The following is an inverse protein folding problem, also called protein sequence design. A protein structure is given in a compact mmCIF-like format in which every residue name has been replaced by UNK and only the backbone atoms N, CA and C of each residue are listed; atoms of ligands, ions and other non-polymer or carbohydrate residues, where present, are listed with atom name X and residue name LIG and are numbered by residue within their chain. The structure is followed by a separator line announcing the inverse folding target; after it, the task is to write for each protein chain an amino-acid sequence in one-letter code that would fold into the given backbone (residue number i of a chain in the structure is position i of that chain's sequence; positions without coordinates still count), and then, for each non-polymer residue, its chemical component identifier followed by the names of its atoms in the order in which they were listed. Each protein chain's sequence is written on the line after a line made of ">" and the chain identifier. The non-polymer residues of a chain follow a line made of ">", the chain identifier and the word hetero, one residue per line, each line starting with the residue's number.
data_IF_010349928181
#
_entry.id   IF_010349928181
#
_cell.length_a   1.000
_cell.length_b   1.000
_cell.length_c   1.000
_cell.angle_alpha   90.00
_cell.angle_beta   90.00
_cell.angle_gamma   90.00
#
_symmetry.space_group_name_H-M   'P 1'
#
loop_
_entity.id
_entity.type
_entity.pdbx_description
1 polymer ?
#
# COMPACT_ATOMS: atom_id res chain seq x y z
N UNK A 1 17.71 26.23 37.20
CA UNK A 1 16.70 25.37 35.98
C UNK A 1 15.52 26.41 36.11
N UNK A 2 15.25 27.47 34.94
CA UNK A 2 15.32 28.51 34.08
C UNK A 2 13.47 27.58 33.90
N UNK A 3 12.40 28.50 34.25
CA UNK A 3 11.33 27.83 33.84
C UNK A 3 11.19 28.09 32.36
N UNK A 4 10.76 27.17 31.05
CA UNK A 4 10.61 27.62 29.91
C UNK A 4 9.04 27.85 29.61
N UNK A 5 8.79 29.14 29.79
CA UNK A 5 7.27 29.67 29.90
C UNK A 5 6.47 29.45 28.73
N UNK A 6 6.52 28.18 28.57
CA UNK A 6 5.47 27.80 26.91
C UNK A 6 4.57 28.52 26.34
N UNK A 7 4.16 28.71 25.42
CA UNK A 7 2.79 29.47 24.88
C UNK A 7 2.08 27.79 25.10
N UNK A 8 0.79 28.63 25.71
CA UNK A 8 -0.54 27.85 25.81
C UNK A 8 -0.58 27.08 24.66
N UNK A 9 -1.46 25.52 25.13
CA UNK A 9 -1.35 24.60 23.96
C UNK A 9 -2.76 24.59 23.30
N UNK A 10 -3.75 25.70 23.53
CA UNK A 10 -4.96 25.38 23.38
C UNK A 10 -5.28 25.60 22.09
N UNK A 11 -4.90 26.31 21.19
CA UNK A 11 -5.27 27.34 19.56
C UNK A 11 -4.79 26.42 18.30
N UNK A 12 -4.15 25.28 18.85
CA UNK A 12 -3.42 24.38 17.38
C UNK A 12 -4.26 22.77 16.78
N UNK A 13 -5.40 22.88 17.88
CA UNK A 13 -6.59 21.28 17.34
C UNK A 13 -7.45 21.54 16.34
N UNK A 14 -7.94 23.03 15.62
CA UNK A 14 -8.83 23.28 14.75
C UNK A 14 -8.46 22.60 13.46
N UNK A 15 -7.89 22.08 13.16
CA UNK A 15 -7.99 21.87 11.28
C UNK A 15 -7.32 20.78 10.91
N UNK A 16 -8.24 19.36 10.78
CA UNK A 16 -8.27 18.44 10.34
C UNK A 16 -9.57 17.45 10.30
N UNK A 17 -10.34 17.89 10.78
CA UNK A 17 -12.05 17.49 10.22
C UNK A 17 -12.68 17.73 9.30
N UNK A 18 -12.24 17.25 7.84
CA UNK A 18 -13.34 16.76 6.58
C UNK A 18 -12.57 15.86 5.93
N UNK A 19 -12.36 14.43 6.42
CA UNK A 19 -12.52 13.55 4.60
C UNK A 19 -13.36 12.40 4.91
N UNK A 20 -14.69 12.88 4.76
CA UNK A 20 -15.13 11.90 4.32
C UNK A 20 -15.68 10.56 4.17
N UNK A 21 -15.38 9.28 4.48
CA UNK A 21 -14.89 8.72 3.80
C UNK A 21 -16.28 7.87 3.49
N UNK A 22 -16.77 7.10 2.17
CA UNK A 22 -18.13 6.38 1.86
C UNK A 22 -17.73 4.85 2.43
N UNK A 23 -19.24 5.23 3.07
CA UNK A 23 -19.51 3.64 3.53
C UNK A 23 -19.84 3.35 2.51
N UNK A 24 -19.29 1.63 1.88
CA UNK A 24 -19.43 0.63 1.08
C UNK A 24 -19.87 -0.61 2.16
N UNK A 25 -21.38 -0.99 1.42
CA UNK A 25 -21.90 -1.94 1.57
C UNK A 25 -21.27 -3.61 1.68
N UNK A 26 -21.18 -4.13 2.57
CA UNK A 26 -20.89 -5.72 2.22
C UNK A 26 -21.56 -6.51 1.57
N UNK A 27 -20.95 -7.58 0.81
CA UNK A 27 -21.60 -8.66 0.11
C UNK A 27 -20.03 -9.87 0.30
N UNK A 28 -20.03 -10.79 1.40
CA UNK A 28 -19.30 -12.03 1.17
C UNK A 28 -20.30 -12.80 0.81
N UNK A 29 -19.29 -13.48 -0.04
CA UNK A 29 -19.74 -15.22 -0.39
C UNK A 29 -18.41 -16.33 0.22
N UNK A 30 -19.74 -17.11 0.57
CA UNK A 30 -19.61 -18.15 1.13
C UNK A 30 -18.33 -19.66 0.93
N UNK A 31 -17.81 -19.91 1.49
CA UNK A 31 -16.32 -21.24 1.19
C UNK A 31 -16.76 -22.44 0.69
N UNK A 32 -16.96 -22.94 -0.28
CA UNK A 32 -16.86 -24.42 -1.22
C UNK A 32 -15.63 -24.99 -0.37
N UNK A 33 -14.99 -26.29 -0.75
CA UNK A 33 -14.16 -27.28 -0.63
C UNK A 33 -13.46 -28.25 -1.48
N UNK A 34 -12.45 -28.45 -1.34
CA UNK A 34 -11.22 -29.38 -2.09
C UNK A 34 -11.00 -29.19 -3.49
N UNK A 35 -10.48 -29.07 -3.91
CA UNK A 35 -9.06 -30.20 -4.27
C UNK A 35 -8.18 -30.25 -4.38
N UNK A 36 -7.20 -31.07 -3.37
CA UNK A 36 -5.45 -31.42 -3.78
C UNK A 36 -4.92 -32.36 -5.50
N UNK A 37 -4.46 -31.55 -6.39
CA UNK A 37 -3.62 -32.38 -7.58
C UNK A 37 -2.65 -31.80 -8.27
N UNK A 38 -1.12 -31.84 -7.40
CA UNK A 38 -0.24 -31.63 -8.02
C UNK A 38 0.13 -32.91 -8.71
N UNK A 39 0.14 -32.40 -10.56
CA UNK A 39 0.75 -33.73 -11.17
C UNK A 39 1.94 -32.58 -12.12
N UNK A 40 3.29 -33.30 -12.30
CA UNK A 40 4.63 -32.75 -12.79
C UNK A 40 4.38 -32.73 -14.19
N UNK A 41 5.15 -31.65 -14.45
CA UNK A 41 4.72 -31.23 -15.97
C UNK A 41 5.94 -31.79 -16.89
N UNK A 42 5.64 -33.08 -17.60
CA UNK A 42 6.25 -33.43 -18.58
C UNK A 42 5.89 -32.39 -19.74
N UNK A 43 6.68 -32.05 -20.67
CA UNK A 43 6.38 -31.02 -21.61
C UNK A 43 6.28 -32.25 -22.87
N UNK A 44 5.67 -32.64 -23.52
CA UNK A 44 5.42 -33.23 -24.89
C UNK A 44 5.70 -32.15 -26.02
N UNK A 45 6.97 -32.03 -26.54
CA UNK A 45 6.47 -31.81 -28.22
C UNK A 45 5.34 -32.32 -29.03
N UNK A 46 4.20 -31.65 -28.82
CA UNK A 46 3.42 -31.08 -29.54
C UNK A 46 3.48 -29.49 -30.47
N UNK A 47 3.62 -30.18 -31.93
CA UNK A 47 3.34 -29.12 -32.70
C UNK A 47 1.65 -28.47 -32.65
N UNK A 48 1.63 -27.66 -31.91
CA UNK A 48 0.73 -26.94 -31.68
C UNK A 48 0.78 -26.03 -32.91
N UNK A 49 -0.62 -26.09 -33.88
CA UNK A 49 -1.37 -25.46 -34.94
C UNK A 49 -1.77 -23.92 -34.33
N UNK A 50 -0.88 -23.16 -33.86
CA UNK A 50 -1.24 -22.03 -32.85
C UNK A 50 -1.17 -20.91 -34.43
N UNK A 51 -2.29 -19.90 -34.90
CA UNK A 51 -2.93 -19.14 -35.60
C UNK A 51 -1.67 -17.79 -35.13
N UNK A 52 -1.31 -18.06 -34.00
CA UNK A 52 -0.55 -16.95 -33.50
C UNK A 52 0.91 -16.86 -33.80
N UNK A 53 1.99 -16.18 -34.30
CA UNK A 53 2.86 -16.14 -34.27
C UNK A 53 4.00 -16.30 -33.09
N UNK A 54 4.50 -16.97 -32.63
CA UNK A 54 5.32 -17.49 -31.40
C UNK A 54 6.22 -16.05 -31.03
N UNK A 55 6.46 -15.61 -30.14
CA UNK A 55 7.41 -14.64 -29.90
C UNK A 55 8.37 -15.24 -29.86
N UNK A 56 9.42 -15.26 -31.11
CA UNK A 56 11.02 -15.16 -31.15
C UNK A 56 11.78 -14.55 -30.44
N UNK A 57 12.69 -15.73 -28.71
CA UNK A 57 13.80 -15.64 -28.49
C UNK A 57 14.79 -15.62 -28.61
N UNK A 58 15.39 -14.02 -29.62
CA UNK A 58 16.12 -14.02 -29.87
C UNK A 58 17.70 -13.18 -29.13
N UNK A 59 18.29 -13.92 -28.91
CA UNK A 59 19.82 -12.84 -28.38
C UNK A 59 19.02 -12.47 -26.32
N UNK A 60 18.31 -13.38 -26.14
CA UNK A 60 17.89 -12.90 -24.50
C UNK A 60 17.00 -12.39 -24.35
N UNK A 61 16.56 -11.85 -25.92
CA UNK A 61 15.43 -10.28 -26.06
C UNK A 61 14.07 -10.93 -26.55
N UNK A 62 12.99 -11.12 -26.22
CA UNK A 62 12.06 -11.08 -26.91
C UNK A 62 11.51 -10.37 -27.65
N UNK A 63 11.66 -10.65 -28.99
CA UNK A 63 10.77 -9.95 -30.05
C UNK A 63 9.45 -9.52 -30.40
N UNK A 64 8.81 -9.29 -30.74
CA UNK A 64 7.49 -9.28 -31.12
C UNK A 64 7.36 -9.67 -32.34
N UNK A 65 6.80 -10.37 -32.87
CA UNK A 65 6.66 -11.21 -34.73
C UNK A 65 6.19 -10.08 -35.48
N UNK A 66 7.02 -10.16 -36.60
CA UNK A 66 6.62 -9.44 -37.68
C UNK A 66 5.10 -9.52 -37.98
N UNK A 67 4.72 -8.05 -38.21
CA UNK A 67 3.00 -8.14 -38.48
C UNK A 67 2.61 -9.09 -39.46
N UNK A 68 1.77 -9.72 -38.75
CA UNK A 68 0.76 -10.62 -39.42
C UNK A 68 -1.07 -9.52 -39.68
N UNK A 69 -1.21 -8.85 -40.99
CA UNK A 69 -2.74 -8.49 -41.19
C UNK A 69 -3.46 -9.60 -40.58
N UNK A 70 -4.57 -8.99 -39.82
CA UNK A 70 -5.87 -9.51 -38.89
C UNK A 70 -6.97 -9.36 -39.63
N UNK A 71 -7.85 -10.26 -40.21
CA UNK A 71 -9.15 -10.01 -40.07
C UNK A 71 -9.46 -11.86 -39.83
N UNK A 72 -9.85 -12.04 -38.98
CA UNK A 72 -10.74 -13.11 -38.31
C UNK A 72 -10.33 -14.11 -37.72
N UNK A 73 -9.92 -13.96 -36.92
CA UNK A 73 -9.72 -14.49 -35.77
C UNK A 73 -8.88 -14.50 -34.00
N UNK A 74 -9.64 -14.60 -33.27
CA UNK A 74 -9.08 -13.85 -31.58
C UNK A 74 -7.98 -14.82 -31.21
N UNK A 75 -6.67 -14.03 -31.24
CA UNK A 75 -5.66 -15.12 -30.88
C UNK A 75 -5.83 -15.99 -29.52
N UNK A 76 -5.82 -17.11 -29.48
CA UNK A 76 -5.70 -17.60 -28.15
C UNK A 76 -4.33 -17.83 -26.96
N UNK A 77 -4.36 -17.13 -26.40
CA UNK A 77 -2.89 -16.59 -25.87
C UNK A 77 -2.19 -17.85 -24.87
N UNK A 78 -1.69 -18.09 -24.79
CA UNK A 78 -0.83 -19.22 -23.60
C UNK A 78 -1.23 -19.00 -22.12
N UNK A 79 -1.80 -19.47 -21.44
CA UNK A 79 -2.23 -19.13 -20.11
C UNK A 79 -0.48 -18.62 -19.45
N UNK A 80 -0.13 -17.72 -18.73
CA UNK A 80 -1.15 -17.09 -18.35
C UNK A 80 -1.32 -16.00 -18.78
N UNK A 81 -1.14 -15.40 -19.83
CA UNK A 81 -1.46 -14.26 -20.42
C UNK A 81 -2.85 -14.38 -21.23
N UNK A 82 -3.66 -12.98 -21.45
CA UNK A 82 -4.82 -12.70 -21.35
C UNK A 82 -4.60 -11.91 -22.84
N UNK A 83 -5.62 -11.78 -24.04
CA UNK A 83 -5.88 -10.97 -24.99
C UNK A 83 -5.55 -9.34 -24.74
N UNK A 84 -5.00 -8.75 -25.25
CA UNK A 84 -4.73 -7.41 -25.63
C UNK A 84 -6.53 -7.10 -25.78
N UNK A 85 -7.39 -6.46 -25.18
CA UNK A 85 -8.39 -5.68 -25.23
C UNK A 85 -8.03 -4.36 -26.09
N UNK A 86 -7.50 -3.51 -26.33
CA UNK A 86 -6.94 -2.27 -26.49
C UNK A 86 -5.31 -2.42 -27.46
N UNK A 87 -5.39 -2.55 -28.60
CA UNK A 87 -4.31 -3.05 -29.64
C UNK A 87 -3.62 -1.66 -29.62
N UNK A 88 -3.58 -0.77 -29.23
CA UNK A 88 -2.70 0.61 -29.61
C UNK A 88 -2.11 1.06 -28.56
N UNK A 89 -1.81 0.32 -27.42
CA UNK A 89 -0.94 0.64 -26.66
C UNK A 89 0.16 -0.60 -25.95
N UNK A 90 1.55 0.28 -26.58
CA UNK A 90 2.74 -0.69 -26.40
C UNK A 90 3.35 -0.12 -24.95
N UNK A 91 2.37 -1.41 -24.32
CA UNK A 91 2.85 -1.69 -22.81
C UNK A 91 4.03 -2.59 -22.57
N UNK A 92 4.94 -2.33 -21.62
CA UNK A 92 5.86 -3.26 -20.91
C UNK A 92 5.78 -4.62 -20.57
N UNK A 93 4.30 -4.71 -20.33
CA UNK A 93 3.60 -5.78 -19.59
C UNK A 93 3.41 -7.02 -21.09
N UNK A 94 3.35 -6.20 -22.27
CA UNK A 94 2.57 -7.16 -23.68
C UNK A 94 3.83 -7.41 -24.42
N UNK A 95 3.44 -8.84 -24.91
CA UNK A 95 4.48 -9.32 -26.22
C UNK A 95 3.08 -9.24 -27.42
N UNK A 96 3.26 -8.32 -28.36
CA UNK A 96 2.23 -8.74 -29.57
C UNK A 96 1.29 -8.52 -28.88
N UNK A 97 -0.06 -9.18 -29.12
CA UNK A 97 -1.13 -9.28 -28.82
C UNK A 97 -1.80 -9.96 -27.39
N UNK A 98 -0.74 -10.87 -26.93
CA UNK A 98 -0.65 -11.11 -25.32
C UNK A 98 -0.43 -10.26 -24.56
N UNK A 99 -0.59 -10.18 -23.21
CA UNK A 99 -0.77 -9.56 -22.18
C UNK A 99 -0.79 -10.05 -20.54
N UNK A 100 0.32 -9.53 -19.63
CA UNK A 100 0.07 -10.20 -18.45
C UNK A 100 -1.01 -9.62 -17.70
N UNK A 101 -1.81 -10.38 -16.80
CA UNK A 101 -3.21 -9.63 -16.24
C UNK A 101 -2.79 -9.02 -15.19
N UNK A 102 -3.07 -7.76 -15.09
CA UNK A 102 -3.07 -7.01 -14.03
C UNK A 102 -3.96 -7.17 -12.52
N UNK A 103 -3.49 -8.17 -11.20
CA UNK A 103 -2.22 -7.82 -10.95
C UNK A 103 -1.09 -8.18 -11.08
N UNK A 104 -0.06 -8.14 -12.02
CA UNK A 104 0.94 -9.09 -12.40
C UNK A 104 1.43 -10.59 -11.20
N UNK A 105 1.72 -10.38 -10.09
CA UNK A 105 1.84 -10.89 -9.13
C UNK A 105 0.78 -12.21 -9.01
N UNK A 106 -0.53 -12.23 -9.76
CA UNK A 106 -1.43 -13.59 -9.75
C UNK A 106 -0.75 -14.15 -11.08
N UNK A 107 0.09 -13.56 -11.84
CA UNK A 107 0.74 -14.69 -12.91
C UNK A 107 1.74 -15.60 -12.44
N UNK A 108 2.94 -15.10 -11.37
CA UNK A 108 3.74 -15.95 -10.52
C UNK A 108 3.63 -16.88 -9.45
N UNK A 109 2.36 -16.52 -9.05
CA UNK A 109 1.99 -17.28 -7.90
C UNK A 109 0.36 -17.95 -7.52
N UNK A 110 0.31 -18.80 -7.03
CA UNK A 110 -1.06 -19.18 -7.07
C UNK A 110 -1.86 -18.49 -6.26
N UNK A 111 -3.42 -18.26 -6.99
CA UNK A 111 -4.11 -17.45 -6.29
C UNK A 111 -5.09 -17.77 -4.80
N UNK A 112 -4.72 -19.13 -4.60
CA UNK A 112 -5.24 -19.58 -3.12
C UNK A 112 -4.40 -19.41 -1.72
N UNK A 113 -2.64 -19.39 -2.27
CA UNK A 113 -1.93 -19.39 -1.48
C UNK A 113 -2.26 -17.54 -1.14
N UNK A 114 -2.52 -17.14 -2.36
CA UNK A 114 -1.81 -15.21 -2.31
C UNK A 114 -3.11 -14.92 -1.29
N UNK A 115 -4.13 -15.02 -1.85
CA UNK A 115 -5.75 -14.70 -0.86
C UNK A 115 -5.89 -14.96 0.31
N UNK A 116 -5.12 -16.09 0.93
CA UNK A 116 -5.13 -16.38 1.91
C UNK A 116 -3.76 -15.48 3.34
N UNK A 117 -2.96 -15.52 2.46
CA UNK A 117 -1.68 -13.99 3.12
C UNK A 117 -2.11 -12.44 2.78
N UNK A 118 -2.79 -12.67 2.20
CA UNK A 118 -3.49 -10.76 2.09
C UNK A 118 -4.53 -11.07 3.13
N UNK A 119 -5.65 -12.09 3.26
CA UNK A 119 -6.51 -12.43 4.29
C UNK A 119 -5.75 -11.93 5.35
N UNK A 120 -4.73 -12.60 6.07
CA UNK A 120 -4.26 -13.18 7.01
C UNK A 120 -3.63 -11.79 7.39
N UNK A 121 -2.44 -11.23 6.65
CA UNK A 121 -2.43 -9.72 6.66
C UNK A 121 -3.05 -8.41 6.94
N UNK A 122 -4.44 -8.36 6.45
CA UNK A 122 -5.19 -7.59 6.62
C UNK A 122 -5.93 -7.76 8.06
N UNK A 123 -6.39 -9.34 8.82
CA UNK A 123 -6.67 -9.35 10.08
C UNK A 123 -5.63 -8.89 10.82
N UNK A 124 -4.49 -9.03 10.58
CA UNK A 124 -2.88 -8.57 11.54
C UNK A 124 -3.12 -6.78 11.84
N UNK A 125 -3.32 -6.23 10.45
CA UNK A 125 -3.62 -5.04 10.09
C UNK A 125 -4.58 -4.33 10.90
N UNK A 126 -5.60 -4.72 11.24
CA UNK A 126 -7.06 -4.78 11.69
C UNK A 126 -6.78 -4.65 13.36
N UNK A 127 -6.15 -5.89 13.98
CA UNK A 127 -5.97 -5.73 15.29
C UNK A 127 -5.30 -4.64 15.67
N UNK A 128 -4.08 -4.87 15.22
CA UNK A 128 -2.88 -4.10 15.67
C UNK A 128 -3.65 -2.41 15.41
N UNK A 129 -4.70 -2.07 14.29
CA UNK A 129 -5.15 -0.68 14.36
C UNK A 129 -5.75 -0.53 16.01
N UNK A 130 -6.65 -1.77 16.41
CA UNK A 130 -7.65 -1.66 17.55
C UNK A 130 -6.49 -1.56 18.62
N UNK A 131 -5.02 -2.28 18.57
CA UNK A 131 -4.48 -2.06 19.84
C UNK A 131 -3.98 -0.54 19.99
N UNK A 132 -3.14 0.06 19.00
CA UNK A 132 -2.97 1.36 18.73
C UNK A 132 -4.01 2.39 18.92
N UNK A 133 -5.16 2.02 18.28
CA UNK A 133 -6.46 3.53 19.18
C UNK A 133 -6.72 2.76 20.61
N UNK A 134 -6.72 2.04 20.81
CA UNK A 134 -7.37 1.93 22.50
C UNK A 134 -5.61 2.46 23.28
N UNK A 135 -4.41 2.58 22.98
CA UNK A 135 -3.45 3.13 23.28
C UNK A 135 -3.29 4.74 23.10
N UNK A 136 -3.79 5.10 22.10
CA UNK A 136 -4.22 6.75 21.64
C UNK A 136 -5.06 7.13 22.74
N UNK A 137 -6.61 6.26 22.48
CA UNK A 137 -7.25 7.02 23.69
C UNK A 137 -6.94 6.69 24.91
N UNK A 138 -6.11 6.07 25.64
CA UNK A 138 -5.80 6.00 27.02
C UNK A 138 -4.78 7.00 27.02
N UNK A 139 -4.02 7.56 26.05
CA UNK A 139 -3.09 8.45 26.51
C UNK A 139 -4.11 10.12 26.23
N UNK A 140 -5.16 9.95 26.00
CA UNK A 140 -6.06 11.23 25.87
C UNK A 140 -7.13 11.41 27.10
N UNK A 141 -7.14 10.09 27.67
CA UNK A 141 -8.32 9.94 28.81
C UNK A 141 -7.35 10.22 30.25
N UNK A 142 -6.17 10.35 29.93
CA UNK A 142 -5.26 10.43 31.44
C UNK A 142 -4.29 11.93 30.90
N UNK A 143 -4.73 13.28 30.52
CA UNK A 143 -4.15 14.32 30.77
C UNK A 143 -3.62 15.05 32.36
N UNK A 144 -3.90 14.39 33.17
CA UNK A 144 -3.26 14.83 34.59
C UNK A 144 -1.86 14.92 34.97
N UNK A 145 -1.58 13.75 33.99
CA UNK A 145 0.42 13.67 33.75
C UNK A 145 0.84 13.67 32.73
N UNK A 146 0.58 14.43 31.83
CA UNK A 146 1.69 14.92 30.67
C UNK A 146 2.81 15.08 30.84
N UNK A 147 3.57 14.34 31.78
CA UNK A 147 5.27 14.85 31.45
C UNK A 147 5.55 14.86 29.81
N UNK A 148 6.65 15.58 29.82
CA UNK A 148 7.19 16.23 28.16
C UNK A 148 7.73 14.96 27.35
N UNK A 149 8.05 13.69 27.92
CA UNK A 149 7.83 12.84 26.56
C UNK A 149 6.62 11.95 26.67
N UNK A 150 5.72 12.78 27.21
CA UNK A 150 4.38 11.72 26.69
C UNK A 150 3.82 12.29 25.77
N UNK A 151 3.81 13.36 25.97
CA UNK A 151 3.02 14.59 24.65
C UNK A 151 3.89 13.62 23.17
N UNK A 152 5.10 13.35 23.00
CA UNK A 152 5.65 13.15 21.77
C UNK A 152 5.37 11.79 21.46
N UNK A 153 5.41 10.71 22.49
CA UNK A 153 4.95 9.60 22.63
C UNK A 153 2.95 9.56 22.07
N UNK A 154 2.27 10.37 22.25
CA UNK A 154 1.10 10.53 21.73
C UNK A 154 1.35 10.43 19.98
N UNK A 155 2.06 12.38 19.55
CA UNK A 155 2.67 12.34 18.28
C UNK A 155 2.45 11.44 17.34
N UNK A 156 3.74 10.19 18.24
CA UNK A 156 4.30 9.09 17.39
C UNK A 156 3.52 8.20 17.25
N UNK A 157 2.59 7.76 18.20
CA UNK A 157 1.35 6.89 18.62
C UNK A 157 0.12 7.04 17.35
N UNK A 158 -0.14 8.31 17.04
CA UNK A 158 -1.21 9.27 16.13
C UNK A 158 -0.56 8.84 14.56
N UNK A 159 1.13 8.78 14.59
CA UNK A 159 1.73 8.84 13.18
C UNK A 159 1.28 7.29 13.29
N UNK A 160 1.89 6.46 13.77
CA UNK A 160 1.35 4.79 13.76
C UNK A 160 -0.39 4.71 13.39
N UNK A 161 -0.97 5.19 14.18
CA UNK A 161 -2.61 4.77 13.91
C UNK A 161 -3.01 5.51 11.91
N UNK A 162 -2.44 6.95 12.06
CA UNK A 162 -2.69 7.29 10.67
C UNK A 162 -1.76 6.12 9.60
N UNK A 163 -0.50 5.70 9.88
CA UNK A 163 0.11 4.57 8.83
C UNK A 163 -0.87 3.60 8.50
N UNK A 164 -2.03 2.96 9.95
CA UNK A 164 -2.85 1.98 9.96
C UNK A 164 -3.89 1.96 9.14
N UNK A 165 -4.54 3.70 9.16
CA UNK A 165 -5.53 3.55 8.41
C UNK A 165 -5.28 3.51 6.69
N UNK A 166 -4.28 4.29 6.74
CA UNK A 166 -3.59 3.94 4.99
C UNK A 166 -3.88 2.21 4.81
N UNK A 167 -3.45 1.28 5.46
CA UNK A 167 -3.45 -0.08 5.26
C UNK A 167 -4.89 -0.20 5.03
N UNK A 168 -5.82 -0.20 5.74
CA UNK A 168 -7.29 -0.32 5.46
C UNK A 168 -7.72 0.06 4.02
N UNK A 169 -7.20 1.26 3.32
CA UNK A 169 -7.68 1.56 2.05
C UNK A 169 -6.88 0.42 0.94
N UNK A 170 -5.86 -0.11 1.18
CA UNK A 170 -5.23 -1.26 0.40
C UNK A 170 -6.48 -2.57 0.67
N UNK A 171 -7.36 -2.93 2.02
CA UNK A 171 -7.76 -4.26 2.06
C UNK A 171 -9.43 -4.19 1.45
N UNK A 172 -9.57 -2.94 0.99
CA UNK A 172 -11.32 -2.65 0.67
C UNK A 172 -11.16 -2.89 -0.62
N UNK A 173 -10.71 -2.30 -1.75
CA UNK A 173 -10.37 -2.74 -3.08
C UNK A 173 -9.10 -2.99 -3.81
N UNK A 174 -8.32 -3.70 -3.06
CA UNK A 174 -6.82 -4.30 -3.51
C UNK A 174 -6.85 -4.53 -5.13
N UNK A 175 -7.56 -4.46 -6.25
CA UNK A 175 -7.89 -4.76 -7.23
C UNK A 175 -8.00 -3.49 -7.89
N UNK A 176 -8.77 -2.78 -7.51
CA UNK A 176 -9.09 -1.06 -8.10
C UNK A 176 -7.95 -0.25 -7.81
N UNK A 177 -7.25 -0.46 -6.50
CA UNK A 177 -6.31 0.12 -6.40
C UNK A 177 -4.79 -0.05 -6.82
N UNK A 178 -4.98 -1.32 -7.59
CA UNK A 178 -3.44 -1.74 -8.37
C UNK A 178 -4.04 -2.12 -10.15
N UNK A 179 -5.28 -2.01 -9.81
CA UNK A 179 -5.49 -1.76 -11.91
C UNK A 179 -6.23 -0.56 -12.23
N UNK A 180 -6.06 0.00 -13.18
CA UNK A 180 -6.70 0.67 -13.91
C UNK A 180 -7.88 0.32 -14.84
N UNK A 181 -7.18 -1.36 -15.77
CA UNK A 181 -7.65 -2.07 -16.59
C UNK A 181 -7.09 -3.58 -16.52
N UNK A 182 -8.03 -4.77 -16.86
CA UNK A 182 -7.16 -6.10 -16.60
C UNK A 182 -5.95 -6.26 -16.94
N UNK A 183 -5.27 -5.06 -18.03
CA UNK A 183 -4.04 -5.44 -18.06
C UNK A 183 -2.85 -4.13 -17.98
N UNK A 184 -3.87 -2.90 -17.53
CA UNK A 184 -3.57 -1.64 -17.13
C UNK A 184 -2.97 -1.69 -16.10
N UNK A 185 -1.62 -1.57 -15.63
CA UNK A 185 -1.47 -1.32 -14.01
C UNK A 185 -1.94 0.07 -13.70
N UNK A 186 -1.84 0.46 -12.68
CA UNK A 186 -2.85 1.81 -12.25
C UNK A 186 -1.00 2.79 -11.65
N UNK A 187 -1.63 4.17 -12.33
CA UNK A 187 -0.61 4.95 -12.32
C UNK A 187 -1.36 6.41 -11.48
N UNK A 188 -0.54 6.72 -11.06
CA UNK A 188 -0.84 8.11 -10.56
C UNK A 188 -1.51 9.13 -11.40
N UNK A 189 -1.60 9.09 -12.46
CA UNK A 189 -2.15 9.72 -13.55
C UNK A 189 -3.26 9.19 -14.35
N UNK A 190 -3.72 8.26 -14.09
CA UNK A 190 -4.74 7.34 -14.68
C UNK A 190 -6.17 6.81 -13.80
N UNK A 191 -5.20 6.40 -12.31
CA UNK A 191 -6.29 6.32 -10.96
C UNK A 191 -5.87 7.43 -9.90
N UNK A 192 -7.25 7.80 -9.71
CA UNK A 192 -6.89 8.88 -8.33
C UNK A 192 -6.60 7.94 -6.80
N UNK A 193 -7.61 6.95 -6.98
CA UNK A 193 -7.42 6.12 -5.50
C UNK A 193 -5.94 5.09 -5.07
N UNK A 194 -4.79 4.90 -6.52
CA UNK A 194 -3.98 4.72 -6.65
C UNK A 194 -2.86 6.31 -6.10
N UNK A 195 -3.33 7.26 -6.39
CA UNK A 195 -2.46 8.28 -6.25
C UNK A 195 -2.79 8.59 -4.64
N UNK A 196 -3.76 8.77 -4.15
CA UNK A 196 -4.10 9.18 -2.65
C UNK A 196 -3.70 8.25 -1.88
N UNK A 197 -3.78 7.37 -2.48
CA UNK A 197 -3.24 5.72 -1.48
C UNK A 197 -1.88 5.91 -1.03
N UNK A 198 -0.89 6.07 -2.38
CA UNK A 198 0.25 6.22 -2.66
C UNK A 198 0.82 7.55 -1.90
N UNK A 199 0.07 8.55 -2.00
CA UNK A 199 0.57 9.77 -1.59
C UNK A 199 0.40 9.46 0.12
N UNK A 200 -0.71 9.00 0.99
CA UNK A 200 -1.06 9.18 2.06
C UNK A 200 0.06 7.94 2.48
N UNK A 201 0.12 6.75 2.26
CA UNK A 201 1.26 5.87 2.26
C UNK A 201 2.30 6.46 2.82
N UNK A 202 2.94 6.93 1.35
CA UNK A 202 4.60 7.79 1.83
C UNK A 202 4.84 8.88 3.14
N UNK A 203 3.68 9.64 3.10
CA UNK A 203 3.12 10.35 4.14
C UNK A 203 3.38 9.89 5.36
N UNK A 204 2.62 8.83 5.85
CA UNK A 204 2.09 8.23 7.03
C UNK A 204 3.57 7.61 7.87
N UNK A 205 4.10 7.00 6.23
CA UNK A 205 5.87 5.81 7.02
C UNK A 205 7.14 6.97 7.09
N UNK A 206 6.84 7.99 6.30
CA UNK A 206 7.53 9.57 6.96
C UNK A 206 7.58 10.03 8.55
N UNK A 207 5.90 10.27 8.62
CA UNK A 207 5.77 11.00 9.89
C UNK A 207 5.90 9.84 10.68
N UNK A 208 5.64 8.80 10.65
CA UNK A 208 6.43 7.90 11.74
C UNK A 208 7.64 7.49 12.07
N UNK A 209 8.60 7.65 10.76
CA UNK A 209 10.39 7.73 10.95
C UNK A 209 10.56 9.33 11.73
N UNK A 210 9.83 10.25 11.34
CA UNK A 210 10.11 11.73 12.06
C UNK A 210 9.80 12.18 13.23
N UNK A 211 8.73 11.66 13.80
CA UNK A 211 8.31 10.97 15.25
C UNK A 211 9.22 10.39 15.84
N UNK A 212 9.58 9.05 15.41
CA UNK A 212 10.50 7.94 16.18
C UNK A 212 11.60 8.75 16.60
N UNK A 213 12.42 9.21 15.62
CA UNK A 213 13.56 10.06 15.69
C UNK A 213 13.36 11.20 16.60
N UNK A 214 12.68 11.78 16.77
CA UNK A 214 11.97 12.88 17.66
C UNK A 214 11.98 11.89 19.18
N UNK A 215 11.47 11.03 18.98
CA UNK A 215 11.34 10.27 20.76
C UNK A 215 12.10 10.05 20.89
N UNK A 216 13.11 9.37 20.42
CA UNK A 216 14.96 8.41 20.57
C UNK A 216 15.80 9.84 21.14
N UNK A 217 15.48 11.24 20.38
CA UNK A 217 16.46 12.22 20.59
C UNK A 217 15.75 12.66 22.03
N UNK A 218 14.56 12.61 22.20
CA UNK A 218 14.01 13.48 23.63
C UNK A 218 14.37 12.31 24.66
N UNK A 219 14.14 10.84 24.30
CA UNK A 219 14.68 10.14 25.69
C UNK A 219 16.42 10.19 25.61
N UNK A 220 17.13 10.40 24.78
CA UNK A 220 18.57 10.83 24.88
C UNK A 220 19.31 12.03 25.60
N UNK A 221 18.30 13.17 25.06
CA UNK A 221 18.50 14.20 25.79
C UNK A 221 18.06 14.60 26.95
N UNK A 222 17.03 13.74 27.74
CA UNK A 222 16.40 13.77 29.07
C UNK A 222 17.32 12.60 29.72
N UNK A 223 18.36 11.70 29.25
CA UNK A 223 18.85 10.93 30.09
C UNK A 223 20.21 10.91 29.96
N UNK A 224 21.16 11.08 28.81
CA UNK A 224 22.28 11.60 28.96
C UNK A 224 22.87 13.12 28.87
N UNK A 225 22.04 14.07 28.46
CA UNK A 225 22.53 15.66 28.73
C UNK A 225 21.45 16.21 29.73
N UNK A 226 20.57 15.35 30.36
CA UNK A 226 19.04 16.46 31.63
C UNK A 226 18.74 17.80 31.08
N UNK A 227 19.15 17.83 29.70
CA UNK A 227 18.51 18.99 29.25
C UNK A 227 16.81 18.89 28.46
N UNK A 228 16.39 20.33 28.86
CA UNK A 228 14.82 20.22 28.36
C UNK A 228 14.66 20.76 27.17
N UNK A 229 15.63 21.00 26.11
CA UNK A 229 16.12 21.62 24.90
C UNK A 229 14.86 21.34 24.37
N UNK A 230 14.44 20.08 24.06
CA UNK A 230 13.06 19.79 22.93
C UNK A 230 11.83 20.30 23.28
N UNK A 231 11.55 20.38 24.82
CA UNK A 231 10.61 21.16 25.50
C UNK A 231 10.40 22.81 25.41
N UNK A 232 11.00 23.54 25.25
CA UNK A 232 11.25 24.46 25.03
C UNK A 232 10.91 24.90 23.64
N UNK A 233 11.44 24.29 22.68
CA UNK A 233 11.03 24.01 21.17
C UNK A 233 9.94 23.51 20.72
N UNK A 234 9.19 23.07 21.26
CA UNK A 234 8.21 22.05 21.23
C UNK A 234 7.23 22.53 19.90
N UNK A 235 7.09 23.91 19.69
CA UNK A 235 6.13 24.22 18.55
C UNK A 235 6.85 24.14 17.54
N UNK A 236 8.42 24.25 17.43
CA UNK A 236 9.50 24.44 16.03
C UNK A 236 9.12 22.84 15.91
N UNK A 237 9.55 21.73 16.44
CA UNK A 237 9.60 20.33 16.74
C UNK A 237 8.50 19.58 16.12
N UNK A 238 6.93 20.19 16.41
CA UNK A 238 5.61 20.04 15.64
C UNK A 238 5.80 19.99 14.68
N UNK A 239 5.69 21.71 14.07
CA UNK A 239 5.39 21.82 12.56
C UNK A 239 6.65 20.96 12.06
N UNK A 240 7.95 21.01 12.72
CA UNK A 240 9.00 19.83 11.36
C UNK A 240 8.21 18.95 11.68
N UNK A 241 8.12 17.58 12.62
CA UNK A 241 7.01 16.07 12.13
C UNK A 241 6.05 16.66 11.76
N UNK A 242 5.55 17.47 11.57
CA UNK A 242 4.52 17.31 10.08
C UNK A 242 4.37 17.87 8.72
N UNK A 243 5.31 19.03 9.25
CA UNK A 243 5.41 19.71 7.92
C UNK A 243 6.55 18.94 6.64
N UNK A 244 7.64 17.87 7.15
CA UNK A 244 8.62 17.90 6.19
C UNK A 244 8.13 15.70 5.98
N UNK A 245 7.29 15.73 6.53
CA UNK A 245 6.72 14.25 5.35
C UNK A 245 5.38 14.88 4.64
#
# INVERSE_FOLDING_TARGET
>A
MTPCRGPSLITAFLICSLCTLPRSTHQSPTPSPLAERADPIILPNQDLGLPCPRPLLINGVLRPPFSLNTTTTPCQCPRPLISNPTLSLDLATCIGSCCLPCPTLYAFYSPTLLDRIFALIAYLRIASFFCIAVSAISYLILPGKRSHPAITALWLILAISLHEVVAFLWTSEAEKGMCANQVVDATMHNNGLCAVQGALAVFASHAVLYWGLIMILSLFLQTVRHSNFLECHYVKVFLLGWLIP
#
